data_IF_062476449728
#
_entry.id   IF_062476449728
#
_cell.length_a   1.000
_cell.length_b   1.000
_cell.length_c   1.000
_cell.angle_alpha   90.00
_cell.angle_beta   90.00
_cell.angle_gamma   90.00
#
_symmetry.space_group_name_H-M   'P 1'
#
loop_
_entity.id
_entity.type
_entity.pdbx_description
1 polymer ?
#
# COMPACT_ATOMS: atom_id res chain seq x y z
N UNK A 1 2.59 7.01 -24.99
CA UNK A 1 2.23 6.07 -23.76
C UNK A 1 0.58 6.81 -22.97
N UNK A 2 0.05 5.87 -22.86
CA UNK A 2 -1.46 5.98 -22.39
C UNK A 2 -1.45 6.00 -21.28
N UNK A 3 -1.46 6.84 -20.27
CA UNK A 3 -1.42 7.23 -18.65
C UNK A 3 -2.65 6.46 -18.45
N UNK A 4 -2.96 5.11 -18.27
CA UNK A 4 -4.55 4.19 -17.84
C UNK A 4 -4.83 5.25 -16.31
N UNK A 5 -5.23 6.39 -16.78
CA UNK A 5 -6.29 7.35 -15.91
C UNK A 5 -7.41 6.11 -15.00
N UNK A 6 -6.54 5.72 -13.89
CA UNK A 6 -7.22 4.73 -13.34
C UNK A 6 -8.21 5.79 -12.23
N UNK A 7 -9.53 5.75 -12.27
CA UNK A 7 -10.12 6.76 -11.40
C UNK A 7 -10.01 6.53 -10.21
N UNK A 8 -9.71 7.77 -9.22
CA UNK A 8 -9.53 7.89 -8.12
C UNK A 8 -10.93 7.31 -7.33
N UNK A 9 -10.26 6.07 -6.39
CA UNK A 9 -11.54 5.65 -5.51
C UNK A 9 -10.83 5.41 -4.36
N UNK A 10 -12.27 6.32 -3.33
CA UNK A 10 -12.40 6.30 -2.16
C UNK A 10 -12.95 5.01 -1.53
N UNK A 11 -12.41 4.36 -0.07
CA UNK A 11 -12.59 3.33 0.45
C UNK A 11 -12.34 3.68 1.85
N UNK A 12 -13.70 3.07 2.95
CA UNK A 12 -13.45 3.13 3.89
C UNK A 12 -12.49 1.48 4.74
N UNK A 13 -11.35 1.45 5.39
CA UNK A 13 -10.82 0.68 5.13
C UNK A 13 -10.47 0.55 7.15
N UNK A 14 -10.89 -0.54 7.70
CA UNK A 14 -11.02 -1.44 8.85
C UNK A 14 -9.75 -1.65 9.08
N UNK A 15 -9.80 -2.16 10.91
CA UNK A 15 -8.42 -2.56 11.46
C UNK A 15 -7.41 -3.72 10.82
N UNK A 16 -8.94 -4.50 10.45
CA UNK A 16 -8.03 -6.05 9.54
C UNK A 16 -8.08 -6.03 8.13
N UNK A 17 -8.36 -4.32 7.44
CA UNK A 17 -7.52 -4.40 6.48
C UNK A 17 -8.71 -4.79 5.41
N UNK A 18 -9.88 -4.55 5.62
CA UNK A 18 -10.98 -5.03 5.35
C UNK A 18 -11.35 -3.64 4.32
N UNK A 19 -11.48 -3.79 2.87
CA UNK A 19 -11.83 -2.40 2.67
C UNK A 19 -13.14 -2.32 1.54
N UNK A 20 -14.72 -1.22 1.89
CA UNK A 20 -14.95 -0.73 1.40
C UNK A 20 -15.15 0.08 0.72
N UNK A 21 -15.90 -0.07 -0.75
CA UNK A 21 -15.45 1.19 -1.90
C UNK A 21 -16.70 2.18 -1.60
N UNK A 22 -16.07 2.70 -1.71
CA UNK A 22 -17.59 4.53 -1.16
C UNK A 22 -17.38 5.25 -2.91
N UNK A 23 -18.41 6.29 -2.96
CA UNK A 23 -19.18 6.79 -3.61
C UNK A 23 -18.05 8.24 -3.77
N UNK A 24 -17.18 8.81 -3.14
CA UNK A 24 -16.50 9.85 -2.68
C UNK A 24 -15.86 10.12 -1.53
N UNK A 25 -14.60 11.20 -1.37
CA UNK A 25 -14.44 10.97 0.41
C UNK A 25 -15.01 11.49 1.26
N UNK A 26 -16.06 12.16 1.25
CA UNK A 26 -17.57 13.00 2.02
C UNK A 26 -17.97 11.42 2.52
N UNK A 27 -18.06 10.67 1.62
CA UNK A 27 -18.80 9.71 1.46
C UNK A 27 -17.95 8.83 2.95
N UNK A 28 -16.82 8.05 2.16
CA UNK A 28 -16.01 7.65 3.08
C UNK A 28 -15.50 8.07 4.60
N UNK A 29 -15.53 9.97 4.97
CA UNK A 29 -15.30 9.84 5.44
C UNK A 29 -16.90 9.60 6.76
N UNK A 30 -18.09 10.08 6.21
CA UNK A 30 -19.19 9.62 6.92
C UNK A 30 -19.19 8.29 7.23
N UNK A 31 -18.70 7.10 6.53
CA UNK A 31 -18.83 5.53 7.00
C UNK A 31 -18.28 5.39 7.78
N UNK A 32 -16.95 5.94 8.27
CA UNK A 32 -15.96 5.44 9.47
C UNK A 32 -16.65 5.32 10.90
N UNK A 33 -17.16 6.71 10.70
CA UNK A 33 -18.52 7.27 11.83
C UNK A 33 -18.99 6.08 12.35
N UNK A 34 -19.80 5.97 11.24
CA UNK A 34 -20.80 4.38 11.17
C UNK A 34 -20.39 3.25 11.20
N UNK A 35 -19.09 2.63 10.65
CA UNK A 35 -18.71 1.77 11.05
C UNK A 35 -17.85 1.22 12.22
N UNK A 36 -16.96 2.30 12.65
CA UNK A 36 -16.48 1.80 13.66
C UNK A 36 -17.68 1.89 14.80
N UNK A 37 -19.07 2.40 15.02
CA UNK A 37 -19.75 2.23 15.99
C UNK A 37 -20.57 0.39 15.67
N UNK A 38 -20.56 0.51 14.47
CA UNK A 38 -21.75 -0.54 13.88
C UNK A 38 -20.67 -2.05 14.34
N UNK A 39 -19.18 -2.06 13.57
CA UNK A 39 -18.31 -2.43 14.10
C UNK A 39 -16.78 -2.67 15.17
N UNK A 40 -17.58 -2.42 16.18
CA UNK A 40 -16.18 -1.92 17.44
C UNK A 40 -15.06 -2.95 17.44
N UNK A 41 -15.07 -4.03 16.90
CA UNK A 41 -14.24 -5.03 16.77
C UNK A 41 -12.94 -4.82 15.41
N UNK A 42 -13.87 -4.27 14.59
CA UNK A 42 -13.23 -3.76 13.56
C UNK A 42 -12.42 -2.23 13.02
N UNK A 43 -12.77 -1.49 14.38
CA UNK A 43 -12.29 -0.26 14.48
C UNK A 43 -10.78 -0.20 15.07
N UNK A 44 -9.84 0.55 14.82
CA UNK A 44 -10.69 1.60 13.84
C UNK A 44 -10.69 1.72 12.42
N UNK A 45 -11.93 2.26 11.68
CA UNK A 45 -12.00 2.27 10.24
C UNK A 45 -11.01 3.66 9.83
N UNK A 46 -10.64 4.15 8.66
CA UNK A 46 -9.97 5.37 8.40
C UNK A 46 -10.10 5.32 6.50
N UNK A 47 -10.79 6.53 6.25
CA UNK A 47 -11.21 7.08 4.60
C UNK A 47 -9.72 6.61 4.06
N UNK A 48 -9.71 6.26 2.86
CA UNK A 48 -8.22 5.92 2.42
C UNK A 48 -8.74 6.68 0.72
N UNK A 49 -8.01 7.37 0.00
CA UNK A 49 -8.02 6.90 -1.43
C UNK A 49 -6.99 6.47 -2.38
N UNK A 50 -7.36 5.15 -3.24
CA UNK A 50 -6.18 4.75 -3.83
C UNK A 50 -5.94 5.77 -4.67
N UNK A 51 -4.82 6.23 -4.62
CA UNK A 51 -4.39 6.68 -6.02
C UNK A 51 -2.79 5.73 -6.77
N UNK A 52 -2.39 5.86 -7.81
CA UNK A 52 -1.41 5.52 -8.39
C UNK A 52 -0.18 5.54 -7.40
N UNK A 53 0.58 4.64 -7.33
CA UNK A 53 1.75 4.90 -6.26
C UNK A 53 2.66 5.95 -6.39
N UNK A 54 2.93 6.55 -7.54
CA UNK A 54 4.00 7.29 -8.19
C UNK A 54 3.17 8.89 -7.97
N UNK A 55 1.99 8.86 -7.58
CA UNK A 55 1.58 9.99 -7.20
C UNK A 55 1.25 10.06 -5.94
N UNK A 56 1.17 9.18 -5.00
CA UNK A 56 1.25 9.61 -3.46
C UNK A 56 2.58 10.59 -2.69
N UNK A 57 4.00 10.13 -3.08
CA UNK A 57 4.89 10.92 -2.27
C UNK A 57 5.84 10.83 -3.62
N UNK A 58 6.80 11.82 -3.14
CA UNK A 58 8.17 11.95 -3.97
C UNK A 58 8.92 10.53 -3.95
N UNK A 59 9.66 9.89 -5.39
CA UNK A 59 9.90 8.84 -5.66
C UNK A 59 11.23 8.47 -4.41
N UNK A 60 11.85 9.24 -4.03
CA UNK A 60 13.10 9.13 -3.25
C UNK A 60 12.17 8.89 -1.54
N UNK A 61 11.28 9.25 -1.19
CA UNK A 61 10.33 9.11 0.18
C UNK A 61 9.60 7.96 0.24
N UNK A 62 8.99 7.79 -1.05
CA UNK A 62 8.40 6.03 -1.29
C UNK A 62 9.55 4.97 -1.26
N UNK A 63 11.04 5.18 -1.41
CA UNK A 63 11.65 3.76 -1.65
C UNK A 63 11.91 3.98 -0.07
N UNK A 64 12.23 4.82 0.61
CA UNK A 64 12.88 4.90 2.16
C UNK A 64 11.37 4.28 3.24
N UNK A 65 10.58 4.62 2.49
CA UNK A 65 9.48 3.81 3.55
C UNK A 65 8.91 2.65 3.13
N UNK A 66 8.83 2.24 1.87
CA UNK A 66 8.94 1.12 0.82
C UNK A 66 9.69 0.03 1.77
N UNK A 67 11.21 0.34 1.91
CA UNK A 67 12.29 -0.43 2.51
C UNK A 67 11.52 -0.43 4.05
N UNK A 68 11.31 0.38 4.69
CA UNK A 68 11.16 0.64 6.31
C UNK A 68 10.05 -0.74 6.37
N UNK A 69 8.58 -0.58 5.19
CA UNK A 69 7.72 -1.15 5.59
C UNK A 69 8.25 -2.95 5.15
N UNK A 70 9.39 -3.05 3.88
CA UNK A 70 9.82 -4.44 3.79
C UNK A 70 10.48 -4.77 4.96
N UNK A 71 11.41 -4.07 5.45
CA UNK A 71 11.92 -4.59 6.86
C UNK A 71 10.97 -5.10 7.97
N UNK A 72 9.96 -3.92 8.55
CA UNK A 72 9.11 -4.27 9.22
C UNK A 72 8.20 -5.93 9.00
N UNK A 73 8.15 -5.76 7.71
CA UNK A 73 7.12 -7.42 7.72
C UNK A 73 8.25 -8.45 7.05
N UNK A 74 9.48 -8.37 6.81
CA UNK A 74 10.29 -9.35 6.98
C UNK A 74 10.59 -9.80 8.19
N UNK A 75 10.82 -8.50 9.62
CA UNK A 75 10.90 -9.39 10.78
C UNK A 75 9.60 -9.66 11.74
N UNK A 76 8.50 -9.62 10.86
CA UNK A 76 7.07 -9.76 11.58
C UNK A 76 7.31 -11.21 11.01
N UNK A 77 7.38 -11.62 9.30
CA UNK A 77 7.06 -12.74 8.69
C UNK A 77 8.52 -14.06 8.95
N UNK A 78 9.26 -13.30 9.47
CA UNK A 78 10.70 -14.46 10.07
C UNK A 78 10.19 -14.84 11.54
N UNK A 79 9.77 -14.12 12.06
CA UNK A 79 9.08 -14.56 13.41
C UNK A 79 8.26 -15.45 13.52
N UNK A 80 7.36 -15.78 12.62
CA UNK A 80 5.81 -16.30 12.24
C UNK A 80 6.62 -17.76 11.33
N UNK A 81 6.87 -17.53 10.31
CA UNK A 81 7.12 -19.09 9.41
C UNK A 81 8.60 -19.14 8.67
N UNK A 82 9.06 -20.00 9.51
CA UNK A 82 10.83 -20.46 9.08
C UNK A 82 10.65 -21.44 7.73
N UNK A 83 9.58 -21.58 7.01
CA UNK A 83 9.44 -22.42 6.15
C UNK A 83 9.68 -22.37 4.10
N UNK A 84 9.49 -21.35 4.29
CA UNK A 84 9.57 -21.04 2.33
C UNK A 84 9.99 -19.86 2.37
N UNK A 85 11.45 -20.01 1.40
CA UNK A 85 12.38 -18.85 1.39
C UNK A 85 13.37 -19.00 0.08
N UNK A 86 12.94 -19.83 -1.13
CA UNK A 86 13.83 -19.87 -2.25
C UNK A 86 13.36 -19.02 -3.45
N UNK A 87 12.05 -19.18 -3.33
CA UNK A 87 11.12 -18.24 -4.81
C UNK A 87 10.80 -16.07 -4.77
N UNK A 88 11.05 -16.13 -3.27
CA UNK A 88 10.26 -14.80 -3.64
C UNK A 88 11.88 -13.89 -3.31
N UNK A 89 12.78 -14.63 -3.53
CA UNK A 89 13.99 -13.66 -2.90
C UNK A 89 14.12 -13.40 -4.82
N UNK A 90 13.84 -14.23 -5.38
CA UNK A 90 14.36 -13.87 -6.78
C UNK A 90 13.72 -12.38 -7.10
N UNK A 91 12.29 -12.67 -6.90
CA UNK A 91 11.31 -11.98 -7.32
C UNK A 91 11.40 -10.80 -6.71
N UNK A 92 11.80 -10.33 -5.37
CA UNK A 92 12.05 -9.22 -4.84
C UNK A 92 13.48 -8.46 -5.14
N UNK A 93 14.62 -9.53 -5.50
CA UNK A 93 16.02 -8.98 -6.57
C UNK A 93 15.52 -8.16 -7.79
N UNK A 94 14.64 -8.93 -8.44
CA UNK A 94 14.08 -8.49 -9.82
C UNK A 94 13.18 -7.20 -9.77
N UNK A 95 12.39 -6.83 -8.92
CA UNK A 95 12.00 -5.81 -8.29
C UNK A 95 12.39 -4.56 -8.45
N UNK A 96 13.77 -4.92 -7.06
CA UNK A 96 14.60 -4.04 -6.94
C UNK A 96 15.46 -3.59 -8.26
N UNK A 97 16.23 -4.60 -8.54
CA UNK A 97 16.75 -3.96 -9.86
C UNK A 97 16.07 -3.75 -11.14
N UNK A 98 15.12 -3.46 -11.07
CA UNK A 98 14.37 -2.65 -12.21
C UNK A 98 14.30 -1.34 -11.49
N UNK A 99 14.03 -0.95 -10.11
CA UNK A 99 13.66 0.34 -9.67
C UNK A 99 15.13 1.08 -9.78
N UNK A 100 16.38 0.11 -9.40
CA UNK A 100 17.95 1.21 -9.97
C UNK A 100 18.20 1.57 -11.00
N UNK A 101 17.75 0.50 -12.05
CA UNK A 101 18.56 0.91 -13.46
C UNK A 101 17.22 2.30 -13.71
N UNK A 102 15.58 2.08 -13.72
CA UNK A 102 14.92 3.15 -13.78
C UNK A 102 15.46 4.31 -13.39
N UNK A 103 16.18 4.53 -12.06
CA UNK A 103 16.64 5.84 -11.47
C UNK A 103 18.01 6.45 -11.99
N UNK A 104 18.90 5.32 -12.87
CA UNK A 104 20.07 5.46 -13.39
C UNK A 104 19.91 6.12 -14.75
N UNK A 105 18.57 5.63 -15.35
CA UNK A 105 18.21 6.26 -16.71
C UNK A 105 17.55 7.73 -16.95
N UNK A 106 16.85 7.94 -15.61
CA UNK A 106 16.32 9.44 -15.47
C UNK A 106 17.65 10.20 -15.06
N UNK A 107 18.51 10.37 -14.69
CA UNK A 107 19.71 11.28 -14.78
C UNK A 107 20.70 11.27 -15.81
N UNK A 108 20.41 11.07 -17.31
CA UNK A 108 20.80 11.33 -18.79
C UNK A 108 19.52 11.74 -19.28
#
# INVERSE_FOLDING_TARGET
MTTNNIPSRWYVVGRRGMATLCQNEADAKNLVDEYDNCWPNDAPHVAVQLAPVQSAMPADEWLKEHERLVLAYKDAVFDTTGFFLDNRRAAFDSVMAHARRRIEGERK
#
